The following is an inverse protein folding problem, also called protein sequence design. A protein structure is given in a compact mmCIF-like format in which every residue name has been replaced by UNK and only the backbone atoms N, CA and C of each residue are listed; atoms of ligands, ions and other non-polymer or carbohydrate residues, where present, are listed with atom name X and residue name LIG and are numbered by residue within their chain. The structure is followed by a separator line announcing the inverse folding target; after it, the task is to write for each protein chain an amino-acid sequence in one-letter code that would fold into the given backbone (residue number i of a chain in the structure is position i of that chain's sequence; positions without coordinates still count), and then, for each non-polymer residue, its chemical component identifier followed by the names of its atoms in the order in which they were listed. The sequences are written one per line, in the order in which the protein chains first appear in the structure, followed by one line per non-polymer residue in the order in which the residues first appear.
data_IF_420140090464
#
_entry.id   IF_420140090464
#
_cell.length_a   1.000
_cell.length_b   1.000
_cell.length_c   1.000
_cell.angle_alpha   90.00
_cell.angle_beta   90.00
_cell.angle_gamma   90.00
#
_symmetry.space_group_name_H-M   'P 1'
#
loop_
_entity.id
_entity.type
_entity.pdbx_description
1 polymer ?
#
# COMPACT_ATOMS: atom_id res chain seq x y z
N UNK A 1 -1.05 13.84 3.65
CA UNK A 1 -1.97 12.77 3.53
C UNK A 1 -2.27 12.23 4.66
N UNK A 2 -2.21 12.97 5.75
CA UNK A 2 -2.68 12.67 7.37
C UNK A 2 -4.34 13.05 7.29
N UNK A 3 -4.52 13.74 6.39
CA UNK A 3 -5.72 14.56 6.16
C UNK A 3 -6.73 13.55 5.04
N UNK A 4 -6.23 12.63 4.19
CA UNK A 4 -7.08 11.68 3.31
C UNK A 4 -7.81 10.82 3.62
N UNK A 5 -7.79 10.68 5.14
CA UNK A 5 -8.87 9.03 5.73
C UNK A 5 -8.67 9.63 7.11
N UNK A 6 -9.65 9.13 8.10
CA UNK A 6 -9.50 8.90 9.34
C UNK A 6 -8.24 7.98 9.65
N UNK A 7 -8.23 6.97 8.80
CA UNK A 7 -7.06 5.88 8.93
C UNK A 7 -5.47 6.31 8.61
N UNK A 8 -5.51 7.51 7.66
CA UNK A 8 -4.51 7.84 7.27
C UNK A 8 -3.74 8.77 8.84
N UNK A 9 -3.98 9.31 9.79
CA UNK A 9 -4.03 10.14 10.50
C UNK A 9 -2.31 9.61 11.41
N UNK A 10 -2.21 7.86 10.95
CA UNK A 10 -0.87 7.58 11.71
C UNK A 10 0.52 7.71 10.60
N UNK A 11 -0.15 7.95 9.07
CA UNK A 11 1.47 8.73 8.52
C UNK A 11 1.76 10.27 8.89
N UNK A 12 1.26 10.69 9.66
CA UNK A 12 1.94 11.99 10.40
C UNK A 12 2.49 11.87 11.64
N UNK A 13 2.95 10.65 11.77
CA UNK A 13 3.80 10.10 13.10
C UNK A 13 4.83 9.34 12.42
N UNK A 14 4.94 8.84 10.99
CA UNK A 14 5.50 8.04 10.67
C UNK A 14 6.65 8.40 10.18
N UNK A 15 8.18 7.99 10.25
CA UNK A 15 9.14 8.23 9.85
C UNK A 15 9.36 8.53 8.19
N UNK A 16 8.78 7.37 7.77
CA UNK A 16 8.96 7.46 6.01
C UNK A 16 7.21 7.24 5.73
N UNK A 17 7.18 7.92 4.46
CA UNK A 17 6.05 7.23 3.68
C UNK A 17 6.48 7.00 2.11
N UNK A 18 6.46 6.08 1.71
CA UNK A 18 6.21 5.59 -0.10
C UNK A 18 5.36 5.42 -0.25
N UNK A 19 4.92 6.35 -1.58
CA UNK A 19 4.20 6.72 -3.16
C UNK A 19 4.48 5.83 -3.75
N UNK A 20 3.48 4.54 -4.22
CA UNK A 20 3.89 3.90 -5.22
C UNK A 20 2.70 4.56 -6.26
N UNK A 21 3.60 4.58 -7.41
CA UNK A 21 3.19 5.04 -8.85
C UNK A 21 2.92 4.32 -9.53
N UNK A 22 1.64 4.03 -10.48
CA UNK A 22 1.87 3.21 -12.15
C UNK A 22 2.26 4.37 -12.96
N UNK A 23 3.22 3.82 -13.78
CA UNK A 23 3.60 4.85 -14.93
C UNK A 23 2.86 4.26 -16.06
N UNK A 24 1.96 4.67 -16.22
CA UNK A 24 0.85 3.99 -17.79
C UNK A 24 1.91 4.00 -19.15
N UNK A 25 2.79 4.69 -19.40
CA UNK A 25 3.68 5.06 -20.71
C UNK A 25 4.70 3.39 -20.47
N UNK A 26 5.30 2.85 -19.68
CA UNK A 26 5.30 2.06 -19.11
C UNK A 26 4.97 0.42 -18.70
N UNK A 27 4.01 0.30 -18.76
CA UNK A 27 2.78 -0.62 -18.60
C UNK A 27 2.71 -1.46 -19.73
N UNK A 28 3.26 -2.93 -19.73
CA UNK A 28 3.06 -3.97 -21.02
C UNK A 28 1.88 -4.37 -20.81
N UNK A 29 1.54 -4.63 -19.51
CA UNK A 29 -0.14 -5.34 -19.67
C UNK A 29 -0.78 -4.47 -18.62
N UNK A 30 -1.78 -3.23 -19.87
CA UNK A 30 -2.66 -1.78 -18.72
C UNK A 30 -3.53 -2.03 -18.01
N UNK A 31 -4.28 -3.30 -17.65
CA UNK A 31 -5.06 -4.02 -16.70
C UNK A 31 -4.69 -4.38 -15.45
N UNK A 32 -3.18 -5.05 -15.75
CA UNK A 32 -2.50 -5.59 -14.56
C UNK A 32 -1.77 -5.00 -13.29
N UNK A 33 -1.54 -3.71 -13.85
CA UNK A 33 -0.57 -2.79 -12.76
C UNK A 33 -1.15 -2.99 -11.69
N UNK A 34 -2.45 -3.06 -10.61
CA UNK A 34 -2.49 -2.98 -9.61
C UNK A 34 -2.36 -4.01 -8.81
N UNK A 35 -2.25 -5.35 -9.89
CA UNK A 35 -1.67 -6.53 -9.12
C UNK A 35 -0.25 -6.40 -8.72
N UNK A 36 0.60 -6.10 -9.76
CA UNK A 36 2.28 -5.75 -9.59
C UNK A 36 2.37 -5.19 -8.22
N UNK A 37 1.66 -3.85 -8.67
CA UNK A 37 1.45 -2.51 -7.55
C UNK A 37 1.72 -3.43 -6.20
N UNK A 38 0.31 -4.12 -6.08
CA UNK A 38 -0.29 -5.29 -4.99
C UNK A 38 0.99 -5.62 -4.43
N UNK A 39 1.65 -7.02 -4.95
CA UNK A 39 2.79 -7.61 -4.74
C UNK A 39 3.99 -6.39 -4.26
N UNK A 40 4.00 -5.93 -5.19
CA UNK A 40 5.03 -4.89 -4.68
C UNK A 40 5.27 -4.21 -3.13
N UNK A 41 3.86 -3.61 -2.99
CA UNK A 41 3.62 -2.89 -1.77
C UNK A 41 3.30 -4.25 -0.63
N UNK A 42 3.30 -5.69 -0.59
CA UNK A 42 3.28 -6.45 -0.06
C UNK A 42 4.82 -7.29 0.32
N UNK A 43 5.30 -7.11 -0.41
CA UNK A 43 6.98 -7.20 -0.44
C UNK A 43 7.96 -5.99 0.32
N UNK A 44 7.55 -4.88 -0.24
CA UNK A 44 7.83 -3.45 0.93
C UNK A 44 7.22 -3.87 2.57
N UNK A 45 6.20 -4.44 2.96
CA UNK A 45 5.85 -4.69 4.19
C UNK A 45 6.57 -5.68 4.64
N UNK A 46 6.65 -7.10 3.86
CA UNK A 46 7.56 -8.04 4.65
C UNK A 46 9.07 -7.80 4.92
N UNK A 47 9.52 -6.95 3.88
CA UNK A 47 10.97 -6.42 4.26
C UNK A 47 11.27 -5.57 5.53
N UNK A 48 10.39 -4.45 5.49
CA UNK A 48 9.67 -3.58 6.70
C UNK A 48 10.11 -4.37 8.17
N UNK A 49 8.82 -5.24 8.03
CA UNK A 49 8.92 -6.15 9.31
C UNK A 49 10.39 -7.27 9.74
N UNK A 50 11.24 -7.39 8.76
CA UNK A 50 12.66 -8.13 8.51
C UNK A 50 13.40 -7.43 9.35
N UNK A 51 13.57 -6.04 8.85
CA UNK A 51 14.05 -4.63 9.32
C UNK A 51 13.54 -4.47 10.95
N UNK A 52 12.90 -4.89 11.54
CA UNK A 52 12.56 -4.85 12.85
C UNK A 52 11.04 -3.53 12.70
N UNK A 53 10.89 -3.07 11.83
CA UNK A 53 10.09 -1.86 11.89
C UNK A 53 8.32 -2.12 11.31
N UNK A 54 7.66 -1.06 11.88
CA UNK A 54 6.33 -1.33 11.69
C UNK A 54 6.10 -0.50 10.50
N UNK A 55 4.94 -1.10 9.57
CA UNK A 55 4.55 -0.26 8.11
C UNK A 55 3.19 -0.76 8.17
N UNK A 56 2.44 0.07 7.60
CA UNK A 56 0.81 0.16 6.96
C UNK A 56 0.86 0.30 5.62
N UNK A 57 -0.08 -0.40 5.03
CA UNK A 57 -0.82 0.01 3.47
C UNK A 57 -2.04 0.80 3.81
N UNK A 58 -1.57 2.32 3.22
CA UNK A 58 -2.66 2.70 3.06
C UNK A 58 -3.24 2.91 1.43
N UNK A 59 -4.51 2.34 1.36
CA UNK A 59 -5.08 2.59 -0.08
C UNK A 59 -5.43 3.92 -0.57
N UNK A 60 -5.01 4.04 -2.09
CA UNK A 60 -5.59 5.40 -2.37
C UNK A 60 -5.83 4.92 -3.39
N UNK A 61 -5.56 4.40 -4.84
CA UNK A 61 -6.49 3.81 -5.92
C UNK A 61 -7.58 2.94 -5.67
N UNK A 62 -8.94 2.66 -5.92
CA UNK A 62 -9.65 3.47 -7.17
C UNK A 62 -10.40 5.17 -6.72
N UNK A 63 -9.99 5.48 -4.84
CA UNK A 63 -10.86 6.48 -4.45
C UNK A 63 -10.26 7.59 -5.20
N UNK A 64 -11.45 8.19 -5.85
CA UNK A 64 -10.63 9.42 -6.89
C UNK A 64 -10.39 10.91 -5.62
N UNK A 65 -10.98 10.83 -4.98
CA UNK A 65 -10.70 11.74 -3.54
C UNK A 65 -9.11 11.78 -3.06
N UNK A 66 -8.94 10.38 -3.09
CA UNK A 66 -7.61 10.38 -2.56
C UNK A 66 -6.73 10.84 -4.02
N UNK A 67 -7.03 9.98 -5.24
CA UNK A 67 -6.13 10.19 -6.07
C UNK A 67 -5.38 11.52 -6.37
N UNK A 68 -6.43 12.82 -6.32
CA UNK A 68 -6.62 13.68 -7.06
C UNK A 68 -5.77 14.61 -5.84
N UNK A 69 -5.97 14.07 -4.91
CA UNK A 69 -5.32 14.94 -3.27
C UNK A 69 -3.85 14.69 -3.18
N UNK A 70 -3.09 13.25 -4.11
CA UNK A 70 -1.74 12.96 -4.21
C UNK A 70 -1.40 13.77 -5.15
N UNK A 71 -1.97 13.58 -6.35
CA UNK A 71 -1.73 14.21 -7.88
C UNK A 71 -1.54 16.25 -7.06
N UNK A 72 -2.50 16.55 -6.46
CA UNK A 72 -2.09 18.29 -6.12
C UNK A 72 -1.22 18.28 -5.45
N UNK A 73 -1.06 17.61 -4.13
CA UNK A 73 0.43 18.21 -3.72
C UNK A 73 1.81 17.55 -3.85
N UNK A 74 2.09 16.62 -4.56
CA UNK A 74 3.52 16.27 -5.16
C UNK A 74 3.30 16.31 -6.49
N UNK A 75 2.09 16.82 -7.35
CA UNK A 75 2.86 17.26 -9.07
C UNK A 75 3.04 16.59 -9.69
N UNK A 76 1.84 15.27 -9.56
CA UNK A 76 1.98 13.95 -10.39
C UNK A 76 1.61 14.27 -11.77
N UNK A 77 2.06 14.04 -12.50
CA UNK A 77 1.78 13.70 -14.34
C UNK A 77 0.51 12.91 -14.25
N UNK A 78 -0.38 13.34 -15.47
CA UNK A 78 -1.82 12.34 -15.44
C UNK A 78 -1.41 11.05 -16.10
N UNK A 79 -0.16 10.80 -16.34
CA UNK A 79 0.82 9.84 -17.44
C UNK A 79 0.81 8.21 -16.06
N UNK A 80 0.75 9.29 -14.78
CA UNK A 80 1.31 8.51 -13.54
C UNK A 80 0.05 8.22 -12.65
N UNK A 81 -0.12 6.83 -11.86
CA UNK A 81 -0.90 6.92 -11.21
C UNK A 81 -1.13 6.53 -9.91
N UNK A 82 -1.38 7.19 -8.78
CA UNK A 82 -1.34 6.83 -7.32
C UNK A 82 -1.78 5.77 -7.12
N UNK A 83 -1.34 4.90 -6.26
CA UNK A 83 -1.53 3.66 -6.25
C UNK A 83 -2.31 3.35 -4.86
N UNK A 84 -1.21 4.16 -4.24
CA UNK A 84 -1.30 3.23 -2.62
C UNK A 84 0.05 4.19 -1.41
N UNK A 85 0.12 3.86 -0.67
CA UNK A 85 1.01 4.31 0.47
C UNK A 85 1.53 3.34 1.17
N UNK A 86 3.11 3.09 1.33
CA UNK A 86 3.44 2.65 2.65
C UNK A 86 3.86 3.26 3.44
N UNK A 87 2.87 3.54 5.02
CA UNK A 87 3.84 4.59 6.11
C UNK A 87 4.71 3.34 7.05
N UNK A 88 5.68 3.86 7.22
CA UNK A 88 6.46 2.91 7.71
C UNK A 88 7.85 3.49 9.00
N UNK A 89 7.52 2.77 9.86
CA UNK A 89 8.98 3.59 10.78
C UNK A 89 9.01 2.57 12.13
N UNK A 90 9.77 2.65 13.68
CA UNK A 90 9.87 2.47 14.39
C UNK A 90 8.72 1.98 15.35
N UNK A 91 8.34 1.22 15.49
CA UNK A 91 7.40 0.43 16.53
C UNK A 91 7.04 0.38 17.60
N UNK A 92 6.01 1.26 18.72
CA UNK A 92 6.29 0.80 19.95
C UNK A 92 5.95 -0.17 20.31
N UNK A 93 5.03 -0.98 19.43
CA UNK A 93 4.35 -2.07 19.90
C UNK A 93 5.42 -3.44 18.59
N UNK A 94 5.33 -4.10 19.82
CA UNK A 94 6.01 -5.44 18.81
C UNK A 94 4.92 -6.50 17.91
N UNK A 95 4.99 -6.46 16.84
CA UNK A 95 4.38 -7.57 15.99
C UNK A 95 4.58 -9.11 16.69
N UNK A 96 2.86 -9.19 16.74
CA UNK A 96 2.76 -10.69 17.19
C UNK A 96 2.28 -11.64 16.28
N UNK A 97 2.62 -13.12 16.34
CA UNK A 97 1.89 -13.97 15.66
C UNK A 97 0.73 -14.00 15.91
N UNK A 98 -0.13 -13.98 15.04
CA UNK A 98 -1.83 -13.94 14.56
C UNK A 98 -2.41 -15.31 13.93
N UNK A 99 -2.16 -16.63 14.02
CA UNK A 99 -2.96 -17.37 13.11
C UNK A 99 -4.15 -17.15 12.53
N UNK A 100 -4.09 -16.93 11.25
CA UNK A 100 -5.26 -16.58 10.41
C UNK A 100 -5.76 -18.23 9.11
N UNK A 101 -4.83 -19.07 9.37
CA UNK A 101 -5.72 -20.01 8.60
C UNK A 101 -7.06 -20.86 9.13
N UNK A 102 -7.84 -20.51 7.96
CA UNK A 102 -9.31 -20.92 7.72
C UNK A 102 -9.41 -21.98 7.18
N UNK A 103 -9.26 -23.66 7.96
CA UNK A 103 -9.27 -24.83 6.61
C UNK A 103 -11.03 -25.04 5.86
N UNK A 104 -11.78 -24.10 6.53
CA UNK A 104 -12.87 -24.08 5.61
C UNK A 104 -12.62 -23.44 4.37
N UNK A 105 -11.88 -22.04 4.08
CA UNK A 105 -11.11 -21.92 3.08
C UNK A 105 -9.88 -22.50 1.92
N UNK A 106 -9.65 -23.52 1.98
CA UNK A 106 -8.63 -24.40 1.38
C UNK A 106 -9.80 -25.89 0.84
N UNK A 107 -9.55 -25.72 -0.61
CA UNK A 107 -10.26 -26.54 -0.92
C UNK A 107 -9.19 -27.42 -1.67
N UNK A 108 -9.45 -28.44 -1.99
CA UNK A 108 -8.41 -29.40 -2.74
C UNK A 108 -9.08 -30.22 -4.55
N UNK A 109 -8.17 -29.37 -5.24
CA UNK A 109 -8.83 -30.56 -6.59
C UNK A 109 -10.32 -29.87 -7.03
N UNK A 110 -11.13 -29.68 -6.06
CA UNK A 110 -12.79 -29.11 -6.29
C UNK A 110 -13.01 -28.45 -5.20
N UNK A 111 -14.07 -27.09 -5.57
CA UNK A 111 -14.05 -26.15 -4.70
C UNK A 111 -15.28 -26.68 -4.04
#
# INVERSE_FOLDING_TARGET
VSMMSPFSELASKAAVLIILLGNKDKMIVSDKWQQDLGACTQNMLLQIVKEGLGGVWLGVYPTEERVSYLRDIFKIPDNVEPFGIVSFGYSEKQNIFVDRYEKSRVHWEEY
#
